data_IF_161617130442
#
_entry.id   IF_161617130442
#
_cell.length_a   1.000
_cell.length_b   1.000
_cell.length_c   1.000
_cell.angle_alpha   90.00
_cell.angle_beta   90.00
_cell.angle_gamma   90.00
#
_symmetry.space_group_name_H-M   'P 1'
#
loop_
_entity.id
_entity.type
_entity.pdbx_description
1 polymer ?
#
# COMPACT_ATOMS: atom_id res chain seq x y z
N UNK A 1 -20.69 27.02 -12.56
CA UNK A 1 -19.69 26.61 -11.63
C UNK A 1 -19.00 27.41 -11.08
N UNK A 2 -18.99 27.11 -9.48
CA UNK A 2 -18.20 27.45 -8.88
C UNK A 2 -16.46 28.05 -9.55
N UNK A 3 -16.16 29.23 -9.18
CA UNK A 3 -14.64 29.32 -9.89
C UNK A 3 -14.03 28.39 -8.63
N UNK A 4 -13.93 27.26 -8.72
CA UNK A 4 -12.74 26.78 -8.07
C UNK A 4 -11.24 26.52 -8.29
N UNK A 5 -10.39 26.84 -7.65
CA UNK A 5 -8.91 27.11 -7.99
C UNK A 5 -7.84 25.65 -7.76
N UNK A 6 -7.37 25.46 -9.10
CA UNK A 6 -6.50 24.37 -9.17
C UNK A 6 -5.12 25.23 -8.79
N UNK A 7 -4.53 23.93 -7.88
CA UNK A 7 -3.34 24.39 -7.01
C UNK A 7 -2.51 23.28 -7.32
N UNK A 8 -0.92 23.34 -8.08
CA UNK A 8 -0.09 22.44 -7.98
C UNK A 8 0.61 22.41 -6.78
N UNK A 9 1.15 21.54 -5.91
CA UNK A 9 2.27 21.63 -5.18
C UNK A 9 3.22 20.52 -5.32
N UNK A 10 4.79 21.47 -5.38
CA UNK A 10 5.86 20.14 -5.80
C UNK A 10 6.71 20.71 -4.47
N UNK A 11 6.50 19.39 -3.90
CA UNK A 11 8.09 19.17 -2.70
C UNK A 11 9.18 18.98 -3.92
N UNK A 12 10.44 19.58 -3.42
CA UNK A 12 11.28 19.32 -4.70
C UNK A 12 12.90 19.55 -3.24
N UNK A 13 13.64 18.66 -3.80
CA UNK A 13 15.28 18.13 -2.82
C UNK A 13 16.11 17.99 -3.78
N UNK A 14 17.26 18.91 -4.33
CA UNK A 14 17.83 18.54 -5.58
C UNK A 14 17.26 18.50 -6.73
N UNK A 15 16.23 19.41 -6.99
CA UNK A 15 15.29 19.41 -8.23
C UNK A 15 16.39 19.49 -9.48
N UNK A 16 16.30 19.09 -10.47
CA UNK A 16 16.74 19.40 -11.99
C UNK A 16 16.11 20.73 -12.51
N UNK A 17 16.32 20.89 -13.84
CA UNK A 17 15.60 22.14 -14.84
C UNK A 17 14.03 21.77 -15.06
N UNK A 18 14.22 20.41 -14.89
CA UNK A 18 12.56 19.77 -15.37
C UNK A 18 11.48 20.30 -14.23
N UNK A 19 12.08 20.51 -13.04
CA UNK A 19 11.10 21.38 -12.01
C UNK A 19 10.49 22.92 -12.62
N UNK A 20 11.56 23.82 -12.83
CA UNK A 20 10.74 24.93 -13.57
C UNK A 20 10.43 24.71 -14.89
N UNK A 21 10.86 23.68 -16.00
CA UNK A 21 9.98 23.28 -16.64
C UNK A 21 8.43 23.46 -16.22
N UNK A 22 8.00 22.27 -15.76
CA UNK A 22 6.72 21.72 -15.17
C UNK A 22 6.05 23.23 -14.67
N UNK A 23 6.96 24.28 -13.43
CA UNK A 23 5.60 24.65 -12.97
C UNK A 23 5.33 26.03 -13.62
N UNK A 24 6.34 26.25 -15.02
CA UNK A 24 5.89 27.20 -16.27
C UNK A 24 4.69 26.09 -16.72
N UNK A 25 4.87 25.25 -17.04
CA UNK A 25 3.53 24.78 -17.97
C UNK A 25 2.49 24.65 -17.32
N UNK A 26 2.65 24.37 -15.93
CA UNK A 26 1.35 24.45 -15.09
C UNK A 26 0.87 25.86 -14.77
N UNK A 27 1.74 26.41 -14.44
CA UNK A 27 1.20 28.16 -14.72
C UNK A 27 0.22 29.12 -16.15
N UNK A 28 1.23 28.26 -17.16
CA UNK A 28 -0.07 28.37 -18.77
C UNK A 28 -0.96 27.77 -18.57
N UNK A 29 -1.30 26.95 -17.94
CA UNK A 29 -2.47 25.96 -17.62
C UNK A 29 -3.62 26.61 -16.82
N UNK A 30 -3.19 27.63 -15.89
CA UNK A 30 -4.17 28.57 -14.97
C UNK A 30 -3.37 28.04 -13.75
N UNK A 31 -2.50 26.91 -13.18
CA UNK A 31 -2.48 26.27 -11.62
C UNK A 31 -1.81 27.72 -10.60
N UNK A 32 -2.49 28.11 -9.61
CA UNK A 32 -1.32 28.55 -8.46
C UNK A 32 -0.38 27.20 -8.11
N UNK A 33 1.11 27.47 -8.52
CA UNK A 33 1.85 26.61 -8.24
C UNK A 33 2.50 26.91 -6.84
N UNK A 34 2.90 26.18 -6.24
CA UNK A 34 3.75 25.83 -4.67
C UNK A 34 4.98 25.23 -4.81
N UNK A 35 5.68 25.41 -4.79
CA UNK A 35 6.78 24.59 -4.39
C UNK A 35 7.41 24.65 -3.21
N UNK A 36 7.63 23.59 -2.66
CA UNK A 36 8.45 23.70 -1.20
C UNK A 36 9.73 23.30 -1.67
N UNK A 37 10.62 24.39 -1.25
CA UNK A 37 12.34 23.76 -1.50
C UNK A 37 12.68 22.99 -0.02
N UNK A 38 13.11 21.74 0.18
CA UNK A 38 13.21 20.98 1.35
C UNK A 38 14.79 20.92 1.67
N UNK A 39 15.23 21.88 1.62
CA UNK A 39 16.55 22.59 2.11
C UNK A 39 17.79 21.58 1.13
N UNK A 40 17.24 22.04 0.23
CA UNK A 40 18.47 21.71 -1.71
C UNK A 40 19.69 22.60 -0.57
N UNK A 41 20.77 22.07 -1.53
CA UNK A 41 21.82 22.78 -1.96
C UNK A 41 21.70 24.05 -2.39
N UNK A 42 23.13 24.85 -2.02
CA UNK A 42 23.32 25.97 -2.89
C UNK A 42 23.08 26.03 -4.75
N UNK A 43 23.89 24.94 -4.49
CA UNK A 43 24.02 24.92 -6.20
C UNK A 43 22.41 24.86 -6.85
N UNK A 44 21.52 24.32 -6.04
CA UNK A 44 19.85 24.35 -6.26
C UNK A 44 19.29 26.11 -6.94
N UNK A 45 19.70 27.12 -5.90
CA UNK A 45 19.06 28.15 -5.56
C UNK A 45 18.67 29.20 -6.95
N UNK A 46 20.00 28.88 -7.95
CA UNK A 46 19.43 29.38 -9.30
C UNK A 46 18.37 28.86 -10.23
N UNK A 47 17.78 27.77 -9.61
CA UNK A 47 16.55 26.91 -10.25
C UNK A 47 15.23 27.09 -9.46
N UNK A 48 15.38 27.26 -7.70
CA UNK A 48 13.89 28.18 -7.23
C UNK A 48 14.04 29.51 -7.62
N UNK A 49 15.20 30.54 -8.06
CA UNK A 49 15.20 31.72 -8.80
C UNK A 49 14.55 31.74 -9.77
N UNK A 50 14.94 31.00 -11.16
CA UNK A 50 13.99 30.97 -12.18
C UNK A 50 12.46 30.27 -11.97
N UNK A 51 12.16 29.53 -10.66
CA UNK A 51 10.58 29.16 -10.26
C UNK A 51 9.61 30.17 -9.83
N UNK A 52 10.59 30.78 -9.41
CA UNK A 52 9.52 32.26 -8.49
C UNK A 52 8.97 32.67 -9.61
N UNK A 53 9.28 33.01 -11.17
CA UNK A 53 8.13 33.91 -11.79
C UNK A 53 7.09 32.80 -12.05
N UNK A 54 7.01 31.76 -11.43
CA UNK A 54 5.85 31.23 -12.21
C UNK A 54 5.13 30.36 -10.63
N UNK A 55 5.96 30.19 -9.67
CA UNK A 55 5.38 29.64 -8.42
C UNK A 55 5.48 30.55 -7.28
N UNK A 56 4.97 30.14 -6.20
CA UNK A 56 4.96 30.37 -4.33
C UNK A 56 6.89 29.77 -4.38
N UNK A 57 7.71 30.15 -3.88
CA UNK A 57 8.02 29.18 -2.90
C UNK A 57 8.12 29.52 -1.56
N UNK A 58 8.81 28.00 -0.78
CA UNK A 58 8.82 28.15 0.33
C UNK A 58 9.90 27.06 1.18
N UNK A 59 10.64 27.61 1.33
CA UNK A 59 12.55 26.99 1.55
C UNK A 59 12.51 26.58 3.31
N UNK A 60 12.59 25.12 3.34
CA UNK A 60 12.94 24.66 4.78
C UNK A 60 14.52 24.98 5.31
N UNK A 61 14.77 24.94 5.94
CA UNK A 61 16.66 25.42 6.41
C UNK A 61 17.07 24.12 6.39
N UNK A 62 17.01 22.78 5.88
CA UNK A 62 17.38 21.54 6.11
C UNK A 62 16.50 20.74 5.53
N UNK A 63 17.16 19.75 4.73
CA UNK A 63 15.88 18.42 4.50
C UNK A 63 15.15 17.60 5.65
N UNK A 64 13.54 18.03 5.46
CA UNK A 64 12.60 17.15 6.95
C UNK A 64 12.05 16.24 6.13
N UNK A 65 11.87 16.19 4.74
CA UNK A 65 11.57 14.80 3.63
C UNK A 65 10.44 15.21 2.84
N UNK A 66 10.11 14.25 1.93
CA UNK A 66 9.39 14.87 1.08
C UNK A 66 7.48 14.59 1.64
N UNK A 67 7.07 13.89 3.16
CA UNK A 67 5.87 14.65 3.83
C UNK A 67 5.80 15.62 4.18
N UNK A 68 6.93 16.16 5.09
CA UNK A 68 7.31 17.30 5.46
C UNK A 68 6.90 18.64 4.81
N UNK A 69 7.25 18.49 3.56
CA UNK A 69 7.39 19.61 2.81
C UNK A 69 6.08 19.45 2.22
N UNK A 70 5.14 18.26 1.65
CA UNK A 70 3.70 18.33 1.76
C UNK A 70 3.37 19.18 2.32
N UNK A 71 3.02 18.55 3.83
CA UNK A 71 2.55 19.13 4.79
C UNK A 71 2.58 20.88 4.89
N UNK A 72 3.87 21.22 4.62
CA UNK A 72 4.28 22.45 4.90
C UNK A 72 3.35 23.29 3.59
N UNK A 73 3.62 22.71 2.36
CA UNK A 73 2.85 23.45 1.22
C UNK A 73 1.18 23.33 1.97
N UNK A 74 0.34 21.86 1.84
CA UNK A 74 -0.63 22.25 2.93
C UNK A 74 -1.35 23.18 3.95
N UNK A 75 -0.19 23.41 4.81
CA UNK A 75 -0.36 24.29 5.57
C UNK A 75 -0.66 25.72 5.02
N UNK A 76 0.80 26.14 4.08
CA UNK A 76 0.75 27.38 3.31
C UNK A 76 -0.77 27.86 2.29
N UNK A 77 -1.24 26.36 2.15
CA UNK A 77 -2.49 26.72 0.77
C UNK A 77 -3.91 26.99 1.84
N UNK A 78 -3.44 25.89 3.10
CA UNK A 78 -5.05 26.14 3.76
C UNK A 78 -5.36 27.62 4.67
N UNK A 79 -3.98 28.17 4.68
CA UNK A 79 -3.53 29.72 5.57
C UNK A 79 -3.93 30.75 4.31
N UNK A 80 -4.07 30.98 2.49
CA UNK A 80 -3.70 31.34 1.95
C UNK A 80 -4.90 31.26 0.97
N UNK A 81 -5.50 30.67 0.86
CA UNK A 81 -6.82 30.36 0.53
C UNK A 81 -8.33 30.16 1.07
N UNK A 82 -9.11 30.94 0.56
CA UNK A 82 -10.53 30.46 1.37
C UNK A 82 -11.72 30.70 0.45
N UNK A 83 -11.40 30.30 -1.25
CA UNK A 83 -12.05 30.10 -1.95
C UNK A 83 -12.20 28.44 -1.83
N UNK A 84 -12.94 27.48 -2.77
CA UNK A 84 -12.60 26.35 -2.82
C UNK A 84 -11.58 26.25 -3.65
N UNK A 85 -11.10 25.16 -3.80
CA UNK A 85 -10.17 24.45 -4.72
C UNK A 85 -9.41 22.94 -4.43
N UNK A 86 -9.02 22.39 -5.63
CA UNK A 86 -8.78 21.24 -6.02
C UNK A 86 -7.03 21.32 -5.46
N UNK A 87 -6.29 20.42 -4.64
CA UNK A 87 -4.92 20.22 -4.74
C UNK A 87 -4.19 19.05 -5.58
N UNK A 88 -2.90 19.51 -6.42
CA UNK A 88 -2.82 18.04 -7.14
C UNK A 88 -1.10 18.12 -6.22
N UNK A 89 -0.81 17.28 -6.25
CA UNK A 89 0.95 17.13 -5.63
C UNK A 89 1.32 16.55 -7.11
N UNK A 90 2.77 16.78 -7.23
CA UNK A 90 3.25 16.81 -8.73
C UNK A 90 4.94 16.82 -8.39
N UNK A 91 5.62 15.25 -8.91
CA UNK A 91 6.89 15.49 -8.33
C UNK A 91 7.95 16.40 -8.95
N UNK A 92 9.17 16.67 -8.17
CA UNK A 92 9.75 17.88 -8.95
C UNK A 92 10.64 17.03 -10.33
N UNK A 93 10.95 16.12 -10.44
CA UNK A 93 11.78 15.87 -11.58
C UNK A 93 11.06 15.27 -12.63
N UNK A 94 9.76 15.87 -13.10
CA UNK A 94 9.45 15.68 -14.52
C UNK A 94 8.68 14.85 -14.83
N UNK A 95 8.52 13.81 -14.11
CA UNK A 95 7.79 12.30 -14.93
C UNK A 95 6.38 12.15 -14.71
N UNK A 96 5.46 13.86 -15.08
CA UNK A 96 4.19 13.85 -14.38
C UNK A 96 4.22 14.58 -15.89
N UNK A 97 3.69 14.79 -17.05
CA UNK A 97 3.19 14.85 -17.95
C UNK A 97 1.90 15.74 -17.48
N UNK A 98 1.96 17.40 -18.12
CA UNK A 98 1.09 18.07 -17.80
C UNK A 98 -0.73 17.85 -18.20
N UNK A 99 -0.68 17.06 -19.17
CA UNK A 99 -1.50 16.41 -19.17
C UNK A 99 -2.47 15.58 -18.62
N UNK A 100 -1.50 14.43 -17.96
CA UNK A 100 -1.84 13.60 -17.08
C UNK A 100 -2.24 14.77 -15.13
N UNK A 101 -1.73 15.99 -15.42
CA UNK A 101 -2.24 16.48 -14.03
C UNK A 101 -3.53 16.95 -13.88
N UNK A 102 -3.66 17.42 -15.67
CA UNK A 102 -4.90 17.96 -15.93
C UNK A 102 -6.08 16.82 -15.80
N UNK A 103 -5.86 15.66 -16.10
CA UNK A 103 -7.01 14.80 -16.13
C UNK A 103 -7.17 14.51 -14.54
N UNK A 104 -6.12 14.36 -13.67
CA UNK A 104 -6.37 14.13 -12.42
C UNK A 104 -7.11 14.69 -11.70
N UNK A 105 -6.52 16.32 -12.09
CA UNK A 105 -7.86 17.47 -11.19
C UNK A 105 -8.74 17.39 -11.79
N UNK A 106 -9.15 17.22 -12.60
CA UNK A 106 -10.98 17.37 -13.51
C UNK A 106 -11.62 15.81 -12.61
N UNK A 107 -10.93 14.81 -12.48
CA UNK A 107 -12.02 13.65 -11.60
C UNK A 107 -11.86 14.48 -10.13
N UNK A 108 -10.91 14.75 -9.77
CA UNK A 108 -10.64 15.37 -7.89
C UNK A 108 -11.74 16.65 -8.22
N UNK A 109 -12.09 17.29 -8.87
CA UNK A 109 -13.08 18.21 -9.41
C UNK A 109 -14.45 18.15 -9.43
N UNK A 110 -14.98 16.57 -10.17
CA UNK A 110 -15.83 15.70 -10.02
C UNK A 110 -16.10 14.96 -9.06
N UNK A 111 -14.75 14.67 -8.15
CA UNK A 111 -15.55 13.54 -6.77
C UNK A 111 -14.31 14.38 -5.57
N UNK A 112 -14.89 15.68 -5.22
CA UNK A 112 -14.80 15.89 -3.99
C UNK A 112 -14.27 15.55 -2.62
N UNK A 113 -14.98 14.14 -2.46
CA UNK A 113 -14.64 13.39 -1.47
C UNK A 113 -14.30 11.98 -1.85
N UNK A 114 -12.96 12.43 -2.89
CA UNK A 114 -12.07 11.00 -3.13
C UNK A 114 -10.43 11.71 -3.07
N UNK A 115 -9.72 10.93 -3.07
CA UNK A 115 -8.28 10.88 -3.45
C UNK A 115 -8.19 10.24 -4.33
N UNK A 116 -7.61 11.28 -5.45
CA UNK A 116 -7.61 10.62 -6.96
C UNK A 116 -6.08 10.71 -7.59
N UNK A 117 -5.48 8.99 -7.19
CA UNK A 117 -4.19 8.92 -7.95
C UNK A 117 -3.70 8.72 -9.32
N UNK A 118 -3.28 9.70 -9.67
CA UNK A 118 -2.41 9.26 -11.36
C UNK A 118 -1.43 7.90 -11.22
N UNK A 119 -1.79 6.22 -11.40
CA UNK A 119 -1.65 5.24 -11.97
C UNK A 119 -1.18 5.06 -13.33
N UNK A 120 0.63 5.08 -13.15
CA UNK A 120 1.19 4.29 -14.20
C UNK A 120 1.24 2.54 -14.70
N UNK A 121 -0.03 2.64 -15.71
CA UNK A 121 0.05 1.39 -16.17
C UNK A 121 0.86 1.09 -17.16
N UNK A 122 1.74 0.09 -16.88
CA UNK A 122 2.45 -0.74 -17.70
C UNK A 122 1.80 -0.98 -18.72
N UNK A 123 2.05 -0.91 -20.12
CA UNK A 123 1.64 -1.03 -21.19
C UNK A 123 2.55 -2.00 -22.21
N UNK A 124 2.16 -2.89 -22.37
CA UNK A 124 3.00 -4.05 -22.86
C UNK A 124 2.22 -5.52 -22.87
N UNK A 125 2.75 -6.29 -23.90
CA UNK A 125 2.70 -7.75 -23.85
C UNK A 125 2.83 -8.03 -22.56
N UNK A 126 2.70 -8.30 -21.52
CA UNK A 126 2.73 -8.93 -20.27
C UNK A 126 2.73 -10.69 -20.90
N UNK A 127 3.06 -11.73 -20.96
CA UNK A 127 3.23 -13.23 -20.82
C UNK A 127 2.32 -13.40 -19.89
N UNK A 128 1.70 -14.42 -20.26
CA UNK A 128 0.21 -15.08 -19.47
C UNK A 128 0.89 -15.16 -17.60
N UNK A 129 1.50 -15.85 -17.83
CA UNK A 129 2.19 -16.61 -16.58
C UNK A 129 2.72 -15.25 -15.41
N UNK A 130 3.33 -14.20 -16.05
CA UNK A 130 3.36 -12.73 -15.19
C UNK A 130 2.08 -12.10 -15.48
N UNK A 131 1.00 -12.50 -15.91
CA UNK A 131 0.15 -11.30 -15.84
C UNK A 131 -0.72 -12.26 -14.19
N UNK A 132 -0.64 -13.89 -14.49
CA UNK A 132 -1.26 -14.45 -12.82
C UNK A 132 -0.21 -14.12 -11.67
N UNK A 133 0.52 -14.09 -11.92
CA UNK A 133 2.15 -13.87 -10.83
C UNK A 133 1.40 -12.15 -10.43
N UNK A 134 1.51 -11.44 -11.40
CA UNK A 134 0.93 -9.74 -11.10
C UNK A 134 -0.22 -9.85 -10.43
N UNK A 135 -1.38 -10.34 -10.80
CA UNK A 135 -2.64 -10.74 -10.21
C UNK A 135 -2.39 -11.24 -8.94
N UNK A 136 -2.08 -12.03 -8.89
CA UNK A 136 -1.73 -12.76 -7.04
C UNK A 136 -1.38 -11.94 -6.35
N UNK A 137 -0.20 -11.67 -6.47
CA UNK A 137 0.43 -10.49 -5.76
C UNK A 137 -0.13 -9.22 -5.60
N UNK A 138 -1.05 -8.46 -6.69
CA UNK A 138 -2.29 -7.71 -6.29
C UNK A 138 -3.19 -8.23 -5.64
N UNK A 139 -4.02 -9.37 -5.74
CA UNK A 139 -4.73 -9.79 -4.79
C UNK A 139 -4.24 -10.11 -3.30
N UNK A 140 -3.18 -10.05 -3.07
CA UNK A 140 -2.09 -10.36 -2.18
C UNK A 140 -2.00 -8.47 -1.30
N UNK A 141 -1.89 -7.59 -1.88
CA UNK A 141 -1.34 -6.54 -1.61
C UNK A 141 -2.92 -6.25 -1.52
N UNK A 142 -4.15 -5.94 -2.19
CA UNK A 142 -5.12 -5.84 -1.83
C UNK A 142 -6.05 -6.03 -0.83
N UNK A 143 -6.24 -7.24 -0.38
CA UNK A 143 -6.37 -8.23 0.82
C UNK A 143 -5.43 -7.72 1.99
N UNK A 144 -3.97 -7.67 1.51
CA UNK A 144 -3.36 -6.52 2.86
C UNK A 144 -3.27 -5.43 3.81
N UNK A 145 -3.69 -4.31 2.31
CA UNK A 145 -4.05 -3.28 2.91
C UNK A 145 -5.52 -2.96 3.14
N UNK A 146 -6.21 -3.70 1.87
CA UNK A 146 -7.99 -3.18 1.58
C UNK A 146 -7.54 -2.44 1.04
N UNK A 147 -6.73 -2.04 0.60
CA UNK A 147 -6.84 -0.98 -1.31
C UNK A 147 -6.80 -2.17 -2.62
N UNK A 148 -7.58 -1.61 -3.72
CA UNK A 148 -7.66 -2.16 -4.74
C UNK A 148 -7.23 -0.84 -5.64
N UNK A 149 -5.55 -0.95 -5.35
CA UNK A 149 -4.84 0.46 -6.27
C UNK A 149 -3.46 -0.33 -6.82
N UNK A 150 -3.44 0.07 -8.20
CA UNK A 150 -2.02 -0.37 -9.10
C UNK A 150 -1.01 0.16 -8.63
N UNK A 151 -1.12 1.62 -8.16
CA UNK A 151 0.36 2.27 -8.18
C UNK A 151 0.44 2.90 -6.52
N UNK A 152 0.83 2.41 -5.80
CA UNK A 152 0.54 2.64 -4.46
C UNK A 152 1.67 4.05 -3.79
N UNK A 153 2.83 4.24 -5.08
CA UNK A 153 4.26 5.08 -4.46
C UNK A 153 3.77 5.95 -5.78
N UNK A 154 2.87 6.44 -7.04
CA UNK A 154 2.60 7.44 -7.33
C UNK A 154 2.54 8.76 -6.46
N UNK A 155 3.81 9.70 -6.70
CA UNK A 155 3.58 11.25 -6.34
C UNK A 155 2.48 11.84 -7.32
N UNK A 156 1.73 11.42 -8.38
CA UNK A 156 0.65 12.19 -8.37
C UNK A 156 -0.72 11.81 -7.86
N UNK A 157 -1.29 13.03 -7.05
CA UNK A 157 -2.74 12.84 -6.10
C UNK A 157 -3.30 13.66 -6.24
N UNK A 158 -4.76 13.96 -6.26
CA UNK A 158 -5.30 15.10 -6.34
C UNK A 158 -6.77 15.07 -5.07
N UNK A 159 -7.09 16.04 -4.78
CA UNK A 159 -7.92 16.12 -3.59
C UNK A 159 -8.30 17.21 -3.47
N UNK A 160 -9.84 17.21 -3.09
CA UNK A 160 -10.49 18.69 -3.48
C UNK A 160 -9.88 19.22 -1.75
N UNK A 161 -9.86 20.35 -1.30
CA UNK A 161 -9.83 21.30 0.06
C UNK A 161 -10.14 20.74 1.22
N UNK A 162 -11.29 19.91 1.09
CA UNK A 162 -12.07 18.92 2.13
C UNK A 162 -10.79 18.18 2.94
N UNK A 163 -10.04 17.25 2.06
CA UNK A 163 -9.44 16.31 2.92
C UNK A 163 -8.54 17.41 3.40
N UNK A 164 -7.40 18.46 2.85
CA UNK A 164 -6.68 19.16 3.89
C UNK A 164 -6.12 18.72 5.31
N UNK A 165 -7.40 18.83 6.09
CA UNK A 165 -6.82 18.51 7.31
C UNK A 165 -6.35 17.25 7.67
N UNK A 166 -6.97 15.92 6.92
CA UNK A 166 -7.29 15.05 7.23
C UNK A 166 -5.46 14.42 6.67
N UNK A 167 -5.24 15.10 5.34
CA UNK A 167 -3.79 14.80 4.98
C UNK A 167 -2.86 16.07 5.55
N UNK A 168 -3.26 16.62 6.59
CA UNK A 168 -1.95 17.10 7.45
C UNK A 168 -2.32 16.17 8.71
N UNK A 169 -3.01 15.81 9.26
CA UNK A 169 -2.79 14.66 10.39
C UNK A 169 -2.50 13.58 10.24
N UNK A 170 -2.42 13.11 8.82
CA UNK A 170 -1.27 11.86 8.87
C UNK A 170 -0.03 11.67 9.01
N UNK A 171 0.61 10.64 10.10
CA UNK A 171 1.83 10.34 10.29
C UNK A 171 2.99 10.36 9.24
N UNK A 172 4.21 10.84 9.18
CA UNK A 172 5.40 10.42 8.55
C UNK A 172 5.63 11.81 8.01
N UNK A 173 6.89 11.85 7.50
CA UNK A 173 7.60 13.53 7.57
C UNK A 173 8.14 13.09 6.08
N UNK A 174 8.97 11.86 5.60
CA UNK A 174 9.62 11.01 4.26
C UNK A 174 8.54 10.61 3.31
N UNK A 175 9.16 9.87 2.83
CA UNK A 175 8.68 8.84 1.58
C UNK A 175 7.04 8.17 2.03
N UNK A 176 7.53 7.45 3.51
CA UNK A 176 6.24 6.73 3.98
C UNK A 176 4.95 7.22 4.09
N UNK A 177 4.83 8.83 4.34
CA UNK A 177 3.80 9.22 4.23
C UNK A 177 2.77 9.22 3.28
N UNK A 178 3.26 9.58 1.87
CA UNK A 178 2.37 8.86 1.26
C UNK A 178 1.71 7.75 1.11
N UNK A 179 2.80 6.57 1.33
CA UNK A 179 1.51 5.25 2.70
C UNK A 179 1.20 5.23 3.38
N UNK A 180 1.56 6.00 4.49
CA UNK A 180 0.45 6.31 5.20
C UNK A 180 -1.12 6.83 4.80
N UNK A 181 -0.71 7.67 4.10
CA UNK A 181 -2.06 8.60 3.61
C UNK A 181 -2.80 7.41 2.59
N UNK A 182 -2.39 7.12 2.11
CA UNK A 182 -3.27 5.58 1.49
C UNK A 182 -3.81 4.68 2.64
N UNK A 183 -3.04 4.59 3.62
CA UNK A 183 -3.64 3.26 4.87
C UNK A 183 -4.85 4.09 5.29
N UNK A 184 -4.14 5.42 5.46
CA UNK A 184 -5.23 6.02 6.37
C UNK A 184 -6.73 6.78 5.78
N UNK A 185 -7.03 7.07 5.02
CA UNK A 185 -7.37 7.49 3.74
C UNK A 185 -8.38 6.15 3.21
N UNK A 186 -7.69 5.22 2.84
CA UNK A 186 -8.77 3.78 2.48
C UNK A 186 -9.60 3.43 3.14
N UNK A 187 -10.02 3.89 4.65
CA UNK A 187 -10.75 3.83 5.37
C UNK A 187 -11.99 4.51 6.02
N UNK A 188 -11.96 5.48 5.53
CA UNK A 188 -13.00 6.97 5.43
C UNK A 188 -13.44 7.29 4.33
N UNK A 189 -12.43 7.37 3.26
CA UNK A 189 -12.21 8.50 2.06
C UNK A 189 -12.49 7.15 0.74
N UNK A 190 -12.75 7.53 -0.37
CA UNK A 190 -12.69 6.74 -1.68
C UNK A 190 -11.61 7.12 -2.61
N UNK A 191 -10.74 6.01 -2.98
CA UNK A 191 -9.90 5.89 -3.66
C UNK A 191 -10.02 5.66 -5.09
N UNK A 192 -10.01 6.16 -5.67
CA UNK A 192 -9.87 6.88 -7.36
C UNK A 192 -8.67 6.35 -7.97
N UNK A 193 -8.30 5.64 -9.36
CA UNK A 193 -6.93 5.43 -9.87
C UNK A 193 -7.38 6.34 -11.66
N UNK A 194 -6.28 7.31 -11.80
CA UNK A 194 -6.48 7.72 -13.36
C UNK A 194 -5.50 7.15 -13.85
N UNK A 195 -5.20 6.80 -15.32
CA UNK A 195 -4.43 6.00 -15.94
C UNK A 195 -3.85 7.55 -16.39
N UNK A 196 -2.05 7.47 -16.49
CA UNK A 196 -1.16 8.35 -16.78
C UNK A 196 -0.08 7.42 -17.38
N UNK A 197 0.64 9.05 -18.57
CA UNK A 197 1.46 8.03 -19.32
C UNK A 197 2.96 7.49 -18.30
N UNK A 198 3.85 6.40 -19.11
CA UNK A 198 5.02 6.92 -17.91
C UNK A 198 5.77 7.50 -18.81
N UNK A 199 6.47 8.14 -18.68
CA UNK A 199 7.53 9.07 -19.01
C UNK A 199 8.99 8.54 -18.28
N UNK A 200 9.67 7.65 -19.29
CA UNK A 200 11.03 7.03 -18.66
C UNK A 200 12.13 8.59 -19.58
N UNK A 201 12.41 9.13 -18.70
CA UNK A 201 13.45 10.03 -18.40
C UNK A 201 14.94 9.78 -17.53
N UNK A 202 15.87 9.49 -18.26
CA UNK A 202 16.98 8.86 -18.55
C UNK A 202 17.66 8.33 -16.96
N UNK A 203 17.25 6.73 -17.62
CA UNK A 203 17.78 5.23 -17.27
C UNK A 203 17.73 5.28 -15.41
N UNK A 204 16.95 6.07 -15.01
CA UNK A 204 16.16 6.42 -13.04
C UNK A 204 17.46 6.43 -12.39
N UNK A 205 18.63 7.11 -12.59
CA UNK A 205 19.65 7.15 -11.96
C UNK A 205 19.24 8.19 -10.40
N UNK A 206 18.11 8.83 -10.68
CA UNK A 206 17.43 10.03 -9.33
C UNK A 206 16.48 8.92 -8.20
N UNK A 207 16.05 7.98 -8.96
CA UNK A 207 15.14 7.31 -7.97
C UNK A 207 16.16 6.63 -6.84
N UNK A 208 16.33 7.45 -5.81
CA UNK A 208 17.09 6.94 -4.58
C UNK A 208 15.54 6.58 -3.64
N UNK A 209 15.14 5.63 -4.16
CA UNK A 209 14.40 4.77 -3.04
C UNK A 209 14.49 3.73 -2.84
N UNK A 210 15.03 3.18 -1.90
CA UNK A 210 14.80 1.63 -0.89
C UNK A 210 13.70 1.24 -0.92
N UNK A 211 12.87 0.59 -2.35
CA UNK A 211 12.16 0.05 -2.48
C UNK A 211 11.66 -1.68 -1.71
N UNK A 212 13.35 -1.75 -0.99
CA UNK A 212 12.74 -3.40 0.11
C UNK A 212 12.23 -2.56 1.37
N UNK A 213 12.20 -1.19 1.97
CA UNK A 213 12.30 -1.36 3.27
C UNK A 213 10.87 -0.78 3.67
N UNK A 214 10.04 -0.79 2.62
CA UNK A 214 8.74 -0.21 2.64
C UNK A 214 7.98 -1.07 2.55
N UNK A 215 8.28 -2.60 1.46
CA UNK A 215 7.63 -3.83 1.39
C UNK A 215 7.82 -4.28 2.37
N UNK A 216 9.29 -3.84 4.00
CA UNK A 216 9.34 -4.99 4.84
C UNK A 216 8.11 -4.66 5.82
N UNK A 217 7.08 -3.45 5.72
CA UNK A 217 5.98 -4.01 6.69
C UNK A 217 4.90 -5.21 6.28
N UNK A 218 4.90 -5.06 4.91
CA UNK A 218 3.27 -5.84 4.47
C UNK A 218 4.04 -7.07 4.31
N UNK A 219 5.28 -7.45 3.73
CA UNK A 219 5.88 -8.58 3.91
C UNK A 219 6.41 -8.96 5.72
N UNK A 220 6.49 -8.44 6.20
CA UNK A 220 6.71 -8.40 8.26
C UNK A 220 5.43 -9.51 8.04
N UNK A 221 4.05 -9.32 7.93
CA UNK A 221 2.99 -9.71 8.30
C UNK A 221 2.82 -11.11 7.78
N UNK A 222 3.24 -11.41 6.41
CA UNK A 222 3.29 -12.35 5.60
C UNK A 222 4.60 -13.69 6.24
N UNK A 223 5.16 -12.74 6.73
CA UNK A 223 6.48 -13.54 6.86
C UNK A 223 6.14 -14.30 8.53
N UNK A 224 5.59 -13.18 9.34
CA UNK A 224 4.86 -13.67 10.73
C UNK A 224 3.59 -14.66 10.22
N UNK A 225 2.94 -14.46 9.55
CA UNK A 225 2.15 -15.99 9.35
C UNK A 225 2.46 -16.81 8.63
N UNK A 226 4.13 -17.03 7.83
CA UNK A 226 4.66 -18.15 7.54
C UNK A 226 5.37 -18.72 8.18
N UNK A 227 6.00 -17.72 8.92
CA UNK A 227 6.52 -18.33 10.32
C UNK A 227 5.45 -19.35 11.32
N UNK A 228 4.49 -18.71 11.75
CA UNK A 228 3.84 -19.47 12.41
C UNK A 228 2.95 -20.72 11.84
N UNK A 229 2.84 -20.79 10.73
CA UNK A 229 2.43 -21.45 9.93
C UNK A 229 3.48 -23.12 9.86
N UNK A 230 4.55 -22.28 9.78
CA UNK A 230 5.97 -23.41 9.67
C UNK A 230 6.26 -24.04 11.28
N UNK A 231 6.20 -23.30 12.04
CA UNK A 231 6.24 -23.60 13.28
C UNK A 231 5.08 -24.80 14.07
N UNK A 232 3.84 -24.44 13.42
CA UNK A 232 2.61 -25.51 13.91
C UNK A 232 3.03 -26.51 13.22
N UNK A 233 3.69 -26.68 11.77
CA UNK A 233 3.91 -28.04 11.02
C UNK A 233 4.36 -28.87 11.57
N UNK A 234 5.77 -28.21 12.11
CA UNK A 234 6.70 -28.79 12.64
C UNK A 234 6.69 -29.29 13.82
N UNK A 235 5.50 -28.70 15.03
CA UNK A 235 5.07 -29.45 15.92
C UNK A 235 4.20 -30.75 15.52
N UNK A 236 3.20 -30.62 14.73
CA UNK A 236 2.57 -31.45 13.68
C UNK A 236 3.31 -32.39 13.53
N UNK A 237 4.35 -32.75 12.90
CA UNK A 237 5.17 -33.65 12.27
C UNK A 237 5.90 -34.09 13.51
N UNK A 238 6.58 -33.42 14.51
CA UNK A 238 7.30 -33.97 15.59
C UNK A 238 6.64 -34.53 16.33
N UNK A 239 5.05 -34.37 16.52
CA UNK A 239 4.19 -34.65 17.67
C UNK A 239 3.50 -36.35 17.59
N UNK A 240 3.51 -36.08 15.64
CA UNK A 240 2.97 -37.58 14.65
C UNK A 240 3.96 -38.69 14.94
N UNK A 241 4.96 -38.27 14.83
CA UNK A 241 6.52 -38.98 14.90
C UNK A 241 6.56 -40.30 16.19
N UNK A 242 6.61 -38.90 17.01
CA UNK A 242 6.55 -39.69 18.49
C UNK A 242 5.45 -40.32 18.92
N UNK A 243 4.00 -39.86 18.92
CA UNK A 243 3.04 -40.65 18.90
C UNK A 243 2.66 -42.07 17.92
N UNK A 244 3.11 -42.13 17.17
CA UNK A 244 3.32 -43.53 16.40
C UNK A 244 4.45 -43.84 17.01
N UNK A 245 5.29 -43.29 17.27
CA UNK A 245 6.32 -44.52 17.41
C UNK A 245 5.98 -44.92 19.07
N UNK A 246 5.09 -44.26 19.90
CA UNK A 246 4.61 -45.22 21.14
C UNK A 246 3.22 -46.02 21.04
N UNK A 247 2.17 -45.82 20.04
CA UNK A 247 0.99 -46.23 19.45
C UNK A 247 1.01 -47.59 18.63
N UNK A 248 1.74 -46.88 17.26
CA UNK A 248 1.80 -47.71 16.36
C UNK A 248 0.10 -47.26 15.76
N UNK A 249 -0.96 -46.67 16.29
CA UNK A 249 -2.03 -46.36 15.61
C UNK A 249 -1.60 -44.75 14.58
N UNK A 250 -1.32 -44.82 13.31
CA UNK A 250 -1.13 -44.16 12.28
C UNK A 250 -2.35 -42.51 12.93
N UNK A 251 -3.40 -43.46 12.75
CA UNK A 251 -5.02 -42.23 12.21
C UNK A 251 -4.70 -41.28 14.00
N UNK A 252 -4.96 -42.27 14.97
CA UNK A 252 -4.73 -41.71 15.98
C UNK A 252 -4.07 -40.66 16.33
N UNK A 253 -2.43 -40.70 15.98
CA UNK A 253 -1.62 -40.17 16.03
C UNK A 253 -1.32 -38.80 15.44
N UNK A 254 -2.05 -38.96 14.39
CA UNK A 254 -2.07 -38.17 12.77
C UNK A 254 -3.28 -37.05 13.78
N UNK A 255 -4.55 -37.50 14.20
CA UNK A 255 -5.67 -36.67 14.65
C UNK A 255 -5.24 -35.88 16.13
N UNK A 256 -4.47 -36.45 16.92
CA UNK A 256 -3.79 -35.73 17.87
C UNK A 256 -2.61 -34.51 18.07
N UNK A 257 -2.02 -34.88 16.77
CA UNK A 257 -0.75 -33.74 16.46
C UNK A 257 -1.54 -33.08 15.80
N UNK A 258 -2.57 -33.33 15.11
CA UNK A 258 -3.18 -31.97 14.45
C UNK A 258 -4.11 -31.39 15.25
N UNK A 259 -4.65 -31.63 16.35
CA UNK A 259 -5.47 -31.11 17.44
C UNK A 259 -4.20 -30.08 17.65
N UNK A 260 -3.25 -30.76 18.45
CA UNK A 260 -1.77 -29.62 19.16
C UNK A 260 -1.60 -28.39 18.11
N UNK A 261 -0.89 -28.96 17.05
CA UNK A 261 -0.34 -28.03 16.18
C UNK A 261 -1.56 -26.85 15.68
N UNK A 262 -3.02 -27.26 15.55
CA UNK A 262 -4.00 -26.10 14.93
C UNK A 262 -4.33 -25.22 16.10
N UNK A 263 -4.23 -25.68 17.81
CA UNK A 263 -4.37 -24.88 19.05
C UNK A 263 -3.45 -24.23 18.90
N UNK A 264 -2.06 -24.82 18.62
CA UNK A 264 -0.90 -23.70 18.23
C UNK A 264 -1.05 -22.67 17.93
N UNK A 265 -1.31 -23.11 16.22
CA UNK A 265 -1.56 -21.81 15.18
C UNK A 265 -2.02 -20.81 15.70
N UNK A 266 -3.59 -21.31 15.99
CA UNK A 266 -4.40 -20.26 16.52
C UNK A 266 -3.97 -19.25 17.40
N UNK A 267 -3.45 -19.78 18.38
CA UNK A 267 -2.83 -18.66 19.90
C UNK A 267 -1.46 -18.16 19.21
N UNK A 268 -0.96 -18.59 18.14
CA UNK A 268 0.16 -17.41 17.75
C UNK A 268 -0.38 -16.88 16.47
N UNK A 269 -1.17 -17.08 16.23
CA UNK A 269 -2.09 -16.45 15.16
C UNK A 269 -2.84 -14.73 15.85
N UNK A 270 -3.53 -15.32 16.78
CA UNK A 270 -4.08 -14.33 17.73
C UNK A 270 -3.50 -13.71 18.35
N UNK A 271 -2.26 -14.23 18.66
CA UNK A 271 -1.45 -13.42 19.42
C UNK A 271 -0.47 -12.47 19.02
N UNK A 272 0.66 -13.14 18.26
CA UNK A 272 1.65 -12.38 17.70
C UNK A 272 1.46 -12.27 16.32
N UNK A 273 0.45 -12.63 14.95
CA UNK A 273 0.18 -12.54 13.98
C UNK A 273 -0.62 -11.24 13.58
N UNK A 274 -1.81 -11.28 14.00
CA UNK A 274 -3.10 -10.61 13.82
C UNK A 274 -3.32 -9.58 15.04
N UNK A 275 -2.33 -9.76 16.38
CA UNK A 275 -3.32 -9.31 17.69
C UNK A 275 -4.51 -9.29 17.57
N UNK A 276 -5.51 -10.24 17.52
CA UNK A 276 -6.38 -9.72 17.93
C UNK A 276 -7.09 -9.19 19.44
N UNK A 277 -8.39 -8.51 19.29
CA UNK A 277 -8.88 -8.26 21.04
C UNK A 277 -9.55 -9.19 20.97
N UNK A 278 -10.68 -9.62 20.09
CA UNK A 278 -11.88 -10.58 19.86
C UNK A 278 -11.45 -11.94 20.90
N UNK A 279 -12.62 -12.01 21.76
CA UNK A 279 -13.16 -12.88 22.88
C UNK A 279 -12.76 -14.30 22.33
N UNK A 280 -11.83 -15.56 22.25
CA UNK A 280 -11.52 -16.56 22.07
C UNK A 280 -12.71 -17.22 21.64
N UNK A 281 -14.06 -16.99 22.79
CA UNK A 281 -15.45 -17.83 21.99
C UNK A 281 -16.02 -17.42 20.83
N UNK A 282 -15.59 -15.96 19.88
CA UNK A 282 -16.08 -15.29 18.95
C UNK A 282 -15.12 -16.06 17.97
N UNK A 283 -13.73 -16.07 17.92
CA UNK A 283 -13.04 -16.16 16.87
C UNK A 283 -12.64 -17.50 16.33
N UNK A 284 -12.83 -18.82 18.02
CA UNK A 284 -12.20 -19.96 18.02
C UNK A 284 -13.38 -20.73 16.78
N UNK A 285 -15.00 -20.47 16.74
CA UNK A 285 -15.76 -21.23 15.74
C UNK A 285 -15.49 -20.54 14.09
N UNK A 286 -14.90 -19.44 13.81
CA UNK A 286 -14.69 -18.77 12.50
C UNK A 286 -13.26 -19.85 12.24
N UNK A 287 -12.54 -19.69 12.79
CA UNK A 287 -10.85 -20.54 12.73
C UNK A 287 -11.33 -21.79 12.23
N UNK A 288 -12.45 -22.88 13.25
CA UNK A 288 -12.16 -23.81 12.76
C UNK A 288 -13.14 -24.53 11.48
N UNK A 289 -14.01 -23.52 11.27
CA UNK A 289 -15.05 -23.39 10.32
C UNK A 289 -14.20 -23.06 8.71
N UNK A 290 -13.13 -22.50 9.35
CA UNK A 290 -12.37 -22.05 8.16
C UNK A 290 -10.97 -23.46 8.04
N UNK A 291 -10.70 -24.18 8.90
CA UNK A 291 -9.85 -25.04 9.06
C UNK A 291 -10.53 -26.00 8.11
N UNK A 292 -11.75 -26.60 8.57
CA UNK A 292 -12.51 -27.48 7.35
C UNK A 292 -13.15 -27.19 6.13
N UNK A 293 -12.88 -26.13 5.74
CA UNK A 293 -13.17 -25.11 4.30
C UNK A 293 -12.12 -25.33 3.86
N UNK A 294 -10.80 -25.36 4.13
CA UNK A 294 -9.74 -25.32 3.57
C UNK A 294 -9.18 -26.74 3.50
N UNK A 295 -9.40 -27.87 4.17
CA UNK A 295 -9.23 -29.08 4.02
C UNK A 295 -10.21 -29.43 2.52
N UNK A 296 -11.20 -29.25 2.35
CA UNK A 296 -12.41 -29.64 1.50
C UNK A 296 -11.94 -28.84 0.28
N UNK A 297 -11.42 -27.48 -0.12
CA UNK A 297 -11.18 -26.89 -1.35
C UNK A 297 -10.08 -27.21 -1.49
N UNK A 298 -8.96 -27.56 -0.54
CA UNK A 298 -7.45 -28.09 -1.19
C UNK A 298 -7.85 -29.63 -2.11
N UNK A 299 -8.79 -30.55 -1.54
CA UNK A 299 -9.04 -32.03 -2.60
C UNK A 299 -9.48 -31.19 -3.47
N UNK A 300 -10.72 -30.30 -3.62
CA UNK A 300 -11.38 -29.67 -5.28
C UNK A 300 -10.32 -29.23 -5.86
N UNK A 301 -9.15 -28.38 -5.22
CA UNK A 301 -8.85 -27.27 -5.96
C UNK A 301 -7.76 -27.95 -6.99
N UNK A 302 -7.28 -29.29 -6.25
CA UNK A 302 -6.18 -30.09 -6.61
C UNK A 302 -6.51 -31.13 -7.74
N UNK A 303 -8.35 -31.36 -7.56
CA UNK A 303 -8.63 -32.75 -8.45
C UNK A 303 -9.11 -31.21 -9.38
N UNK A 304 -9.29 -30.33 -9.53
CA UNK A 304 -9.28 -28.90 -10.77
C UNK A 304 -8.26 -28.79 -11.75
N UNK A 305 -7.33 -28.67 -10.85
CA UNK A 305 -5.84 -28.14 -11.45
C UNK A 305 -5.64 -29.27 -12.10
N UNK A 306 -5.34 -30.27 -11.64
CA UNK A 306 -4.97 -31.37 -12.28
C UNK A 306 -5.79 -32.38 -13.49
N UNK A 307 -7.16 -31.90 -13.41
CA UNK A 307 -7.92 -32.19 -14.54
C UNK A 307 -7.85 -31.42 -15.69
N UNK A 308 -7.13 -30.20 -15.39
CA UNK A 308 -6.26 -29.37 -16.72
C UNK A 308 -5.26 -30.24 -17.33
N UNK A 309 -4.52 -31.25 -16.89
CA UNK A 309 -3.41 -31.42 -17.59
C UNK A 309 -2.21 -30.96 -17.06
N UNK A 310 -2.39 -30.17 -15.55
CA UNK A 310 -1.03 -29.76 -15.23
C UNK A 310 -0.44 -31.12 -14.04
N UNK A 311 0.74 -31.07 -14.13
CA UNK A 311 1.55 -32.13 -12.71
C UNK A 311 1.13 -32.54 -11.47
N UNK A 312 0.59 -33.66 -11.43
CA UNK A 312 0.17 -33.79 -9.87
C UNK A 312 1.04 -33.09 -8.81
N UNK A 313 2.83 -33.02 -8.98
CA UNK A 313 3.66 -32.12 -8.12
C UNK A 313 3.37 -31.04 -7.81
N UNK A 314 3.47 -30.04 -9.33
CA UNK A 314 3.01 -28.92 -9.41
C UNK A 314 1.98 -28.80 -8.89
N UNK A 315 0.85 -28.88 -9.47
CA UNK A 315 -0.96 -28.80 -8.46
C UNK A 315 -1.08 -28.55 -7.30
N UNK A 316 -0.60 -29.90 -6.57
CA UNK A 316 0.25 -29.91 -5.29
C UNK A 316 0.76 -28.79 -4.55
N UNK A 317 1.81 -27.92 -5.33
CA UNK A 317 2.43 -26.75 -4.57
C UNK A 317 1.50 -25.56 -5.09
N UNK A 318 0.57 -25.58 -6.00
CA UNK A 318 -0.17 -24.31 -6.10
C UNK A 318 -0.88 -24.56 -5.54
N UNK A 319 -1.94 -25.18 -5.53
CA UNK A 319 -2.85 -25.72 -4.42
C UNK A 319 -2.82 -25.33 -2.94
N UNK A 320 -1.35 -25.32 -2.59
CA UNK A 320 -0.83 -24.95 -1.15
C UNK A 320 -0.86 -23.51 -0.92
N UNK A 321 -0.42 -23.10 -1.51
CA UNK A 321 -0.37 -21.61 -1.65
C UNK A 321 -1.63 -20.65 -2.24
N UNK A 322 -2.21 -21.33 -3.04
CA UNK A 322 -3.69 -20.67 -2.65
C UNK A 322 -4.18 -20.74 -1.63
N UNK A 323 -4.51 -21.94 -1.06
CA UNK A 323 -5.15 -22.46 0.07
C UNK A 323 -4.09 -21.37 1.46
N UNK A 324 -2.93 -21.23 1.26
CA UNK A 324 -2.16 -20.53 2.32
C UNK A 324 -2.75 -18.45 2.44
N UNK A 325 -2.52 -18.38 1.32
CA UNK A 325 -3.02 -16.81 0.59
C UNK A 325 -4.62 -17.16 1.41
N UNK A 326 -5.37 -18.06 0.62
CA UNK A 326 -6.90 -18.09 1.44
C UNK A 326 -7.45 -17.79 3.21
N UNK A 327 -6.25 -18.92 3.41
CA UNK A 327 -6.67 -18.71 4.94
C UNK A 327 -5.60 -17.56 5.54
N UNK A 328 -4.96 -16.52 5.19
CA UNK A 328 -4.10 -15.66 5.83
C UNK A 328 -5.48 -14.62 5.60
N UNK A 329 -5.89 -14.55 4.30
CA UNK A 329 -6.86 -13.35 3.80
C UNK A 329 -8.43 -13.54 4.91
N UNK A 330 -8.94 -15.08 4.93
CA UNK A 330 -9.83 -14.50 5.82
C UNK A 330 -9.40 -15.10 7.03
N UNK A 331 -8.73 -15.13 7.41
CA UNK A 331 -7.89 -14.83 8.87
C UNK A 331 -7.98 -13.67 8.92
N UNK A 332 -7.32 -12.85 8.84
CA UNK A 332 -7.00 -11.33 8.94
C UNK A 332 -8.47 -10.57 8.75
N UNK A 333 -9.18 -10.59 7.73
CA UNK A 333 -10.62 -10.06 7.75
C UNK A 333 -11.64 -10.33 8.41
N UNK A 334 -11.97 -11.52 8.77
CA UNK A 334 -13.45 -12.10 9.46
C UNK A 334 -12.78 -12.58 10.62
N UNK A 335 -11.55 -13.37 10.55
CA UNK A 335 -11.53 -14.66 11.96
C UNK A 335 -11.13 -13.69 13.12
N UNK A 336 -9.62 -12.29 12.82
CA UNK A 336 -9.34 -12.04 13.66
C UNK A 336 -9.48 -10.61 13.67
N UNK A 337 -10.39 -9.97 13.98
CA UNK A 337 -10.91 -8.71 13.59
C UNK A 337 -9.72 -7.91 14.63
N UNK A 338 -9.00 -6.86 13.93
CA UNK A 338 -7.83 -6.05 14.71
C UNK A 338 -9.31 -4.75 15.56
N UNK A 339 -9.50 -4.85 16.98
CA UNK A 339 -10.09 -4.33 17.94
C UNK A 339 -9.17 -2.65 17.71
N UNK A 340 -10.03 -1.88 17.05
CA UNK A 340 -9.73 -0.20 16.58
C UNK A 340 -9.45 0.06 19.07
N UNK A 341 -8.44 -0.03 19.14
CA UNK A 341 -8.17 0.38 20.40
C UNK A 341 -7.60 2.14 19.91
N UNK A 342 -7.88 2.74 20.34
CA UNK A 342 -7.31 4.49 20.28
C UNK A 342 -6.05 4.41 21.03
N UNK A 343 -5.40 3.42 21.64
CA UNK A 343 -4.14 3.73 22.31
C UNK A 343 -2.81 2.80 21.91
N UNK A 344 -2.92 2.39 20.54
CA UNK A 344 -1.89 1.75 20.48
C UNK A 344 -0.71 2.34 19.35
N UNK A 345 -1.60 3.33 19.22
CA UNK A 345 -0.84 5.26 18.06
C UNK A 345 0.22 5.62 19.07
N UNK A 346 0.50 5.30 20.41
CA UNK A 346 1.42 5.93 21.32
C UNK A 346 2.74 5.34 22.03
N UNK A 347 2.80 4.02 21.40
CA UNK A 347 4.02 3.21 21.38
C UNK A 347 5.02 3.24 20.80
N UNK A 348 5.89 4.28 20.20
CA UNK A 348 7.23 3.75 19.94
C UNK A 348 7.43 5.20 19.21
N UNK A 349 8.08 6.31 20.06
CA UNK A 349 8.75 7.21 19.71
C UNK A 349 10.13 7.44 19.35
#
# INVERSE_FOLDING_TARGET
>A
MREEKRIALIPAYEPEKEMVKIAKELKEEGFCVVIINDGSSQECDSLFVQASEYAAIYTHTHNRGKGAAIKTGLEYIKNNFSIPYVIVTVDADGQHKVDDVLRVVKVAEENPNSLILGSRRFQGNVPWRSRLGNSITRMVYKVSSGLDVFDTQTGLRAFSDRMVEEMLSVRGERYEYEMNVLLELARKEDIKEVEIATVYLNDNRSSHFSTIKDSYRIYKEIIRFASSSLTSFLVDYGLYCLLFMISGAMVVSSILARMVSASLNYSLNRKFVFKSQEAAIESLPKYITLALCILLGNVILLRGIVSFGINAYLAKIITEIMMFVISWSVQRQFVFKKGTREGDLYEKA
#
